data_IF_145482483676
#
_entry.id   IF_145482483676
#
_cell.length_a   1.000
_cell.length_b   1.000
_cell.length_c   1.000
_cell.angle_alpha   90.00
_cell.angle_beta   90.00
_cell.angle_gamma   90.00
#
_symmetry.space_group_name_H-M   'P 1'
#
loop_
_entity.id
_entity.type
_entity.pdbx_description
1 polymer ?
#
# COMPACT_ATOMS: atom_id res chain seq x y z
N UNK A 1 -7.22 0.16 -15.43
CA UNK A 1 -8.12 0.76 -14.03
C UNK A 1 -9.14 1.67 -14.20
N UNK A 2 -10.19 0.79 -13.60
CA UNK A 2 -11.89 1.13 -14.22
C UNK A 2 -12.14 1.64 -12.70
N UNK A 3 -12.94 3.31 -12.76
CA UNK A 3 -13.47 4.15 -12.16
C UNK A 3 -15.20 3.67 -12.36
N UNK A 4 -15.79 3.56 -11.27
CA UNK A 4 -17.36 3.78 -11.11
C UNK A 4 -18.30 4.57 -10.19
N UNK A 5 -18.94 5.17 -11.12
CA UNK A 5 -18.85 6.66 -10.36
C UNK A 5 -20.85 6.70 -9.77
N UNK A 6 -21.08 7.22 -8.69
CA UNK A 6 -22.20 7.42 -8.41
C UNK A 6 -23.51 7.98 -9.60
N UNK A 7 -24.76 6.91 -9.55
CA UNK A 7 -25.86 7.17 -10.99
C UNK A 7 -26.74 8.00 -9.95
N UNK A 8 -26.67 8.96 -8.94
CA UNK A 8 -27.63 9.68 -8.35
C UNK A 8 -26.85 10.35 -7.12
N UNK A 9 -25.16 10.39 -6.88
CA UNK A 9 -25.00 11.72 -6.16
C UNK A 9 -23.61 12.18 -7.58
N UNK A 10 -23.62 13.31 -7.60
CA UNK A 10 -23.41 13.71 -8.59
C UNK A 10 -21.28 13.39 -8.61
N UNK A 11 -21.71 12.87 -9.91
CA UNK A 11 -19.90 12.42 -9.95
C UNK A 11 -19.11 11.39 -8.57
N UNK A 12 -19.67 11.06 -7.80
CA UNK A 12 -19.17 10.68 -6.61
C UNK A 12 -18.58 9.48 -6.89
N UNK A 13 -17.14 9.34 -6.89
CA UNK A 13 -16.31 7.86 -6.85
C UNK A 13 -16.34 7.08 -6.10
N UNK A 14 -17.61 5.78 -6.74
CA UNK A 14 -17.38 4.66 -5.09
C UNK A 14 -16.77 3.86 -5.10
N UNK A 15 -16.38 3.28 -6.64
CA UNK A 15 -15.61 1.79 -6.86
C UNK A 15 -14.56 2.67 -7.75
N UNK A 16 -13.05 1.51 -7.19
CA UNK A 16 -11.99 1.56 -8.46
C UNK A 16 -12.00 -0.36 -8.48
N UNK A 17 -11.62 -0.67 -9.64
CA UNK A 17 -11.58 -2.49 -10.32
C UNK A 17 -10.08 -1.83 -10.63
N UNK A 18 -9.44 -2.68 -10.14
CA UNK A 18 -7.72 -2.50 -10.96
C UNK A 18 -7.69 -3.78 -11.33
N UNK A 19 -6.67 -3.93 -11.98
CA UNK A 19 -6.36 -5.58 -12.81
C UNK A 19 -4.91 -5.58 -12.44
N UNK A 20 -4.40 -6.73 -12.39
CA UNK A 20 -2.85 -6.87 -12.69
C UNK A 20 -1.88 -6.14 -14.05
N UNK A 21 -2.58 -6.36 -15.29
CA UNK A 21 -1.97 -5.22 -16.16
C UNK A 21 -2.34 -3.89 -16.16
N UNK A 22 -2.97 -3.19 -15.24
CA UNK A 22 -2.84 -1.90 -15.19
C UNK A 22 -1.76 -1.39 -14.65
N UNK A 23 -0.85 -2.02 -14.26
CA UNK A 23 0.53 -1.47 -13.05
C UNK A 23 1.43 -1.26 -14.18
N UNK A 24 1.92 0.27 -13.83
CA UNK A 24 3.39 0.27 -14.76
C UNK A 24 4.24 1.13 -13.15
N UNK A 25 4.82 -0.05 -12.84
CA UNK A 25 5.93 0.81 -11.45
C UNK A 25 4.71 1.06 -10.25
N UNK A 26 5.54 2.26 -9.76
CA UNK A 26 4.37 2.46 -8.18
C UNK A 26 3.30 3.27 -8.98
N UNK A 27 2.29 2.48 -8.76
CA UNK A 27 0.67 3.25 -9.35
C UNK A 27 -0.12 3.20 -7.71
N UNK A 28 -0.92 5.16 -7.63
CA UNK A 28 -1.47 5.37 -6.51
C UNK A 28 -2.56 5.17 -6.70
N UNK A 29 -3.85 3.97 -6.06
CA UNK A 29 -4.87 3.65 -6.79
C UNK A 29 -5.98 4.85 -5.95
N UNK A 30 -5.47 4.92 -5.07
CA UNK A 30 -6.86 6.27 -4.30
C UNK A 30 -5.89 7.48 -3.86
N UNK A 31 -6.36 8.16 -3.84
CA UNK A 31 -6.02 9.60 -3.33
C UNK A 31 -5.30 9.49 -1.98
N UNK A 32 -4.48 10.17 -1.99
CA UNK A 32 -3.11 10.63 -0.94
C UNK A 32 -4.34 11.05 0.83
N UNK A 33 -5.13 12.06 0.30
CA UNK A 33 -5.77 12.26 1.50
C UNK A 33 -7.11 10.99 1.57
N UNK A 34 -7.19 10.26 1.29
CA UNK A 34 -8.09 9.13 1.78
C UNK A 34 -8.12 8.78 3.43
N UNK A 35 -8.41 8.12 3.50
CA UNK A 35 -8.42 7.51 4.73
C UNK A 35 -7.45 6.26 4.69
N UNK A 36 -7.74 5.63 3.50
CA UNK A 36 -7.27 4.16 3.30
C UNK A 36 -6.23 4.76 2.23
N UNK A 37 -5.08 4.52 2.18
CA UNK A 37 -4.29 4.72 1.28
C UNK A 37 -4.16 3.21 0.33
N UNK A 38 -4.06 3.02 -0.77
CA UNK A 38 -3.73 2.12 -1.78
C UNK A 38 -2.75 2.02 -2.97
N UNK A 39 -2.33 1.68 -2.88
CA UNK A 39 -1.02 1.67 -3.93
C UNK A 39 -0.34 0.13 -4.65
N UNK A 40 -0.41 0.31 -6.02
CA UNK A 40 0.11 -1.03 -6.56
C UNK A 40 1.29 -1.22 -7.01
N UNK A 41 2.44 -2.03 -6.88
CA UNK A 41 3.20 -2.14 -7.48
C UNK A 41 4.08 -2.87 -8.25
N UNK A 42 4.75 -2.51 -9.41
CA UNK A 42 5.51 -3.62 -9.97
C UNK A 42 6.86 -3.00 -10.16
N UNK A 43 7.71 -4.10 -9.47
CA UNK A 43 9.22 -4.11 -8.88
C UNK A 43 9.92 -4.37 -9.76
N UNK A 44 11.17 -4.22 -10.92
CA UNK A 44 11.73 -5.01 -11.14
C UNK A 44 12.80 -5.96 -10.02
N UNK A 45 13.23 -7.16 -10.55
CA UNK A 45 14.21 -7.98 -9.70
C UNK A 45 15.15 -7.08 -8.97
N UNK A 46 15.35 -7.29 -7.65
CA UNK A 46 16.18 -6.50 -6.95
C UNK A 46 15.91 -5.17 -6.32
N UNK A 47 14.75 -4.76 -6.67
CA UNK A 47 14.69 -3.25 -6.44
C UNK A 47 14.26 -3.33 -4.58
N UNK A 48 14.69 -2.14 -4.19
CA UNK A 48 14.61 -2.32 -2.26
C UNK A 48 14.18 -0.59 -2.42
N UNK A 49 13.55 -0.72 -1.15
CA UNK A 49 13.13 0.95 -0.56
C UNK A 49 14.20 0.89 0.76
N UNK A 50 14.32 2.47 0.76
CA UNK A 50 15.22 2.31 2.38
C UNK A 50 13.98 1.94 3.24
N UNK A 51 14.64 1.57 4.33
CA UNK A 51 14.00 1.83 5.70
C UNK A 51 13.41 2.98 5.98
N UNK A 52 11.97 2.72 6.61
CA UNK A 52 11.26 3.77 6.80
C UNK A 52 9.79 3.47 7.86
N UNK A 53 9.66 4.73 8.77
CA UNK A 53 8.66 4.48 9.39
C UNK A 53 7.51 5.14 8.75
N UNK A 54 6.05 4.62 9.36
CA UNK A 54 5.19 5.29 9.36
C UNK A 54 4.61 6.78 10.54
N UNK A 55 4.51 7.85 10.47
CA UNK A 55 4.50 9.09 11.40
C UNK A 55 3.04 9.00 11.82
N UNK A 56 2.90 9.67 12.98
CA UNK A 56 1.29 9.96 13.18
C UNK A 56 0.89 11.00 12.60
N UNK A 57 -0.25 10.87 12.26
CA UNK A 57 -1.64 12.00 11.36
C UNK A 57 -2.35 12.16 12.66
N UNK A 58 -2.31 13.69 12.51
CA UNK A 58 -3.26 14.19 13.01
C UNK A 58 -4.65 14.19 12.11
N UNK A 59 -5.85 13.50 12.73
CA UNK A 59 -6.78 13.12 12.39
C UNK A 59 -8.07 13.19 13.00
N UNK A 60 -9.48 13.51 12.79
CA UNK A 60 -10.41 14.10 13.55
C UNK A 60 -10.77 12.68 14.91
N UNK A 61 -10.17 11.70 14.76
CA UNK A 61 -9.65 10.38 15.22
C UNK A 61 -8.56 10.23 16.30
N UNK A 62 -8.73 10.63 17.86
CA UNK A 62 -7.18 10.39 18.49
C UNK A 62 -6.06 10.12 17.35
N UNK A 63 -4.72 10.51 18.29
CA UNK A 63 -3.47 10.55 17.75
C UNK A 63 -3.78 8.74 17.27
N UNK A 64 -3.30 8.31 15.89
CA UNK A 64 -3.53 6.78 15.79
C UNK A 64 -2.16 7.06 14.37
N UNK A 65 -1.53 5.93 14.77
CA UNK A 65 -0.12 5.60 13.80
C UNK A 65 -0.81 5.22 12.36
N UNK A 66 -0.30 5.60 11.12
CA UNK A 66 -0.92 5.29 10.01
C UNK A 66 -0.12 3.91 9.83
N UNK A 67 -0.74 2.62 9.82
CA UNK A 67 -0.66 1.59 9.46
C UNK A 67 -0.37 1.22 7.72
N UNK A 68 0.77 0.28 7.86
CA UNK A 68 0.68 -0.33 6.51
C UNK A 68 0.58 -1.50 6.36
N UNK A 69 -0.08 -2.27 5.13
CA UNK A 69 0.00 -3.25 5.03
C UNK A 69 0.57 -4.14 3.50
N UNK A 70 1.27 -4.87 3.02
CA UNK A 70 1.72 -5.22 2.00
C UNK A 70 0.71 -6.45 1.60
N UNK A 71 1.10 -7.04 0.47
CA UNK A 71 0.57 -8.26 -0.11
C UNK A 71 0.70 -8.47 -1.39
N UNK A 72 1.80 -9.36 -1.28
CA UNK A 72 2.07 -9.70 -2.70
C UNK A 72 1.01 -10.67 -3.60
N UNK A 73 1.30 -10.17 -5.20
CA UNK A 73 0.35 -10.51 -5.60
C UNK A 73 0.94 -11.27 -6.58
N UNK A 74 1.87 -11.17 -6.70
CA UNK A 74 3.17 -12.21 -7.59
C UNK A 74 4.24 -12.14 -7.33
N UNK A 75 5.55 -12.68 -7.40
CA UNK A 75 6.65 -13.19 -7.00
C UNK A 75 7.32 -13.12 -5.37
N UNK A 76 8.28 -12.81 -5.11
CA UNK A 76 9.16 -12.85 -4.05
C UNK A 76 9.35 -11.68 -3.59
N UNK A 77 9.33 -11.21 -2.36
CA UNK A 77 9.70 -10.17 -1.41
C UNK A 77 10.14 -10.63 -0.17
N UNK A 78 11.25 -10.15 0.16
CA UNK A 78 12.08 -9.96 1.93
C UNK A 78 12.19 -9.10 2.11
N UNK A 79 10.57 -9.26 3.17
CA UNK A 79 11.23 -7.73 4.40
C UNK A 79 12.07 -7.84 5.24
N UNK A 80 12.37 -6.78 5.84
CA UNK A 80 13.34 -6.12 6.79
C UNK A 80 12.62 -5.44 7.80
N UNK A 81 12.11 -6.05 8.87
CA UNK A 81 11.56 -5.73 9.84
C UNK A 81 12.25 -5.50 11.24
N UNK A 82 11.96 -3.77 11.75
CA UNK A 82 12.81 -3.40 12.72
C UNK A 82 12.50 -3.18 14.02
N UNK A 83 12.71 -3.39 14.94
CA UNK A 83 12.44 -2.88 16.27
C UNK A 83 12.39 -1.39 16.70
N UNK A 84 12.10 -0.26 17.66
CA UNK A 84 11.70 0.65 17.68
C UNK A 84 12.73 1.36 17.97
N UNK A 85 14.13 0.72 18.45
CA UNK A 85 15.20 0.90 18.02
C UNK A 85 16.24 0.40 16.96
N UNK A 86 15.56 0.51 15.95
CA UNK A 86 16.31 0.18 14.33
C UNK A 86 17.02 -1.27 14.30
N UNK A 87 16.94 -1.68 15.52
CA UNK A 87 17.78 -3.16 15.01
C UNK A 87 16.85 -4.11 14.98
N UNK A 88 17.29 -4.96 13.86
CA UNK A 88 16.90 -6.12 12.90
C UNK A 88 15.87 -6.93 13.71
N UNK A 89 14.30 -7.27 13.71
CA UNK A 89 13.97 -8.31 14.61
C UNK A 89 13.83 -9.58 13.98
N UNK A 90 13.39 -9.36 12.38
CA UNK A 90 12.91 -10.71 11.46
C UNK A 90 13.03 -10.19 10.11
N UNK A 91 13.46 -11.08 9.05
CA UNK A 91 13.65 -11.11 7.45
C UNK A 91 13.13 -12.14 6.97
N UNK A 92 11.34 -12.08 7.81
CA UNK A 92 10.56 -13.01 6.16
C UNK A 92 11.20 -12.44 4.93
N UNK A 93 10.62 -14.07 4.04
CA UNK A 93 10.30 -14.10 2.64
C UNK A 93 8.79 -14.49 2.30
N UNK A 94 8.18 -13.20 2.06
CA UNK A 94 6.72 -13.40 1.49
C UNK A 94 6.86 -14.03 0.11
N UNK A 95 5.57 -14.65 -0.36
CA UNK A 95 5.49 -14.87 -1.58
C UNK A 95 3.89 -15.00 -1.95
N UNK A 96 3.27 -15.06 -3.04
CA UNK A 96 2.02 -15.13 -3.65
C UNK A 96 0.91 -15.68 -2.77
N UNK A 97 -0.12 -14.54 -2.15
CA UNK A 97 -1.16 -14.51 -1.41
C UNK A 97 -0.56 -14.09 -0.13
N UNK A 98 0.82 -14.15 0.19
CA UNK A 98 1.03 -14.04 1.69
C UNK A 98 1.27 -11.97 1.85
N UNK A 99 0.57 -12.03 2.85
CA UNK A 99 0.67 -10.15 3.85
C UNK A 99 1.20 -9.74 4.83
#
# INVERSE_FOLDING_TARGET
>A
MEKIYSKIDDDKLLHIVVRLDDFKGRTEIVPENNFIQCAALKMPKDKTFPPHKHITKERTYKEQIAQESWVVITGKVRCILYDTDNTVIATPILEAGDA
#
